data_IF_615497763138
#
_entry.id   IF_615497763138
#
_cell.length_a   1.000
_cell.length_b   1.000
_cell.length_c   1.000
_cell.angle_alpha   90.00
_cell.angle_beta   90.00
_cell.angle_gamma   90.00
#
_symmetry.space_group_name_H-M   'P 1'
#
loop_
_entity.id
_entity.type
_entity.pdbx_description
1 polymer ?
#
# COMPACT_ATOMS: atom_id res chain seq x y z
N UNK A 1 -4.76 -36.23 54.03
CA UNK A 1 -4.93 -34.50 54.19
C UNK A 1 -3.22 -34.17 53.24
N UNK A 2 -3.43 -33.61 52.67
CA UNK A 2 -2.12 -33.05 51.81
C UNK A 2 -1.67 -33.38 50.51
N UNK A 3 -1.62 -33.07 49.34
CA UNK A 3 -1.60 -31.48 48.84
C UNK A 3 -1.24 -32.18 47.27
N UNK A 4 -2.35 -31.35 46.72
CA UNK A 4 -2.26 -30.57 45.22
C UNK A 4 -1.12 -30.14 44.78
N UNK A 5 -0.22 -30.98 44.12
CA UNK A 5 0.85 -30.17 43.23
C UNK A 5 0.16 -29.72 41.87
N UNK A 6 -0.25 -28.33 41.81
CA UNK A 6 -0.43 -28.21 40.60
C UNK A 6 0.76 -27.19 39.66
N UNK A 7 0.51 -27.78 38.69
CA UNK A 7 1.63 -27.68 37.04
C UNK A 7 0.77 -27.01 36.19
N UNK A 8 0.93 -26.00 36.10
CA UNK A 8 0.29 -24.93 35.15
C UNK A 8 1.13 -24.53 34.50
N UNK A 9 2.00 -24.95 33.17
CA UNK A 9 2.67 -24.49 31.98
C UNK A 9 2.10 -23.68 31.08
N UNK A 10 1.61 -22.43 31.26
CA UNK A 10 1.24 -21.05 30.39
C UNK A 10 2.81 -21.36 29.14
N UNK A 11 2.27 -21.51 27.96
CA UNK A 11 2.34 -21.84 26.95
C UNK A 11 1.70 -20.23 26.16
N UNK A 12 2.43 -19.30 26.00
CA UNK A 12 1.95 -18.01 25.52
C UNK A 12 2.81 -18.12 24.53
N UNK A 13 2.03 -18.60 23.23
CA UNK A 13 2.58 -18.81 21.72
C UNK A 13 1.80 -17.48 21.39
N UNK A 14 3.56 -16.77 21.04
CA UNK A 14 3.01 -14.85 20.53
C UNK A 14 2.78 -14.74 19.18
N UNK A 15 1.56 -14.53 18.57
CA UNK A 15 0.95 -14.14 17.84
C UNK A 15 1.76 -13.34 16.48
N UNK A 16 2.21 -14.48 16.00
CA UNK A 16 3.14 -14.08 14.68
C UNK A 16 2.48 -14.02 13.57
N UNK A 17 1.17 -14.67 13.13
CA UNK A 17 0.13 -15.15 11.84
C UNK A 17 -0.33 -13.89 11.66
N UNK A 18 -0.44 -13.07 12.25
CA UNK A 18 -1.51 -11.82 11.87
C UNK A 18 -1.28 -11.01 10.58
N UNK A 19 0.14 -10.84 10.62
CA UNK A 19 1.15 -9.71 10.29
C UNK A 19 0.89 -10.55 8.11
N UNK A 20 0.83 -11.97 8.20
CA UNK A 20 0.56 -12.92 6.80
C UNK A 20 -0.38 -12.75 6.42
N UNK A 21 -1.50 -13.03 7.16
CA UNK A 21 -2.74 -13.36 6.04
C UNK A 21 -3.17 -11.93 5.62
N UNK A 22 -2.45 -10.49 6.49
CA UNK A 22 -3.63 -9.19 5.42
C UNK A 22 -2.67 -9.41 3.87
N UNK A 23 -1.66 -10.14 3.77
CA UNK A 23 -1.13 -9.81 2.36
C UNK A 23 -1.52 -10.25 1.47
N UNK A 24 -1.58 -11.17 1.23
CA UNK A 24 -2.19 -12.70 0.96
C UNK A 24 -3.52 -12.30 -0.19
N UNK A 25 -4.48 -11.39 1.25
CA UNK A 25 -5.46 -11.07 -0.03
C UNK A 25 -5.66 -9.84 -1.01
N UNK A 26 -4.82 -9.43 -1.30
CA UNK A 26 -4.07 -8.40 -2.40
C UNK A 26 -3.58 -9.34 -3.44
N UNK A 27 -3.59 -10.21 -3.85
CA UNK A 27 -2.53 -10.96 -4.59
C UNK A 27 -3.68 -11.12 -6.07
N UNK A 28 -4.95 -11.30 -5.92
CA UNK A 28 -6.21 -10.70 -6.93
C UNK A 28 -6.61 -9.54 -6.88
N UNK A 29 -6.14 -8.54 -6.20
CA UNK A 29 -6.64 -7.08 -6.27
C UNK A 29 -6.25 -6.00 -7.57
N UNK A 30 -6.97 -5.95 -8.46
CA UNK A 30 -6.27 -5.11 -9.42
C UNK A 30 -7.33 -3.95 -9.85
N UNK A 31 -6.37 -2.60 -9.31
CA UNK A 31 -7.12 -1.31 -9.74
C UNK A 31 -7.78 -0.96 -8.68
N UNK A 32 -8.11 0.67 -8.60
CA UNK A 32 -6.82 1.43 -7.99
C UNK A 32 -7.05 1.45 -6.65
N UNK A 33 -6.22 1.30 -5.78
CA UNK A 33 -6.22 1.99 -4.20
C UNK A 33 -5.89 3.06 -4.38
N UNK A 34 -6.56 4.29 -2.91
CA UNK A 34 -6.05 5.20 -2.77
C UNK A 34 -5.29 6.47 -2.89
N UNK A 35 -4.78 7.34 -3.50
CA UNK A 35 -3.95 8.04 -3.27
C UNK A 35 -3.65 8.85 -2.66
N UNK A 36 -3.41 8.94 -1.54
CA UNK A 36 -3.87 10.05 -0.34
C UNK A 36 -2.54 11.04 -0.32
N UNK A 37 -1.38 10.87 -0.32
CA UNK A 37 0.01 12.02 -0.42
C UNK A 37 0.07 12.81 -1.49
N UNK A 38 -0.71 12.86 -2.09
CA UNK A 38 -0.83 14.02 -3.33
C UNK A 38 -1.55 14.81 -2.33
N UNK A 39 -2.69 14.80 -2.04
CA UNK A 39 -3.40 15.38 -1.29
C UNK A 39 -2.75 16.21 -0.08
N UNK A 40 -2.28 15.68 0.87
CA UNK A 40 -1.65 15.65 1.72
C UNK A 40 -0.02 16.90 2.06
N UNK A 41 0.38 16.91 0.37
CA UNK A 41 1.12 17.08 0.48
C UNK A 41 0.76 18.59 -0.54
N UNK A 42 -0.36 18.84 -1.27
CA UNK A 42 -0.66 20.40 -1.82
C UNK A 42 -1.80 20.74 -0.95
N UNK A 43 -2.67 20.07 -0.16
CA UNK A 43 -3.53 20.59 0.74
C UNK A 43 -3.42 20.91 2.40
N UNK A 44 -1.66 21.59 2.06
CA UNK A 44 -1.13 21.36 3.94
C UNK A 44 -1.92 22.36 4.61
N UNK A 45 -2.30 23.64 4.15
CA UNK A 45 -3.39 24.92 4.88
C UNK A 45 -4.63 24.07 5.48
N UNK A 46 -5.26 23.62 4.63
CA UNK A 46 -6.75 22.68 4.97
C UNK A 46 -6.56 21.54 5.56
N UNK A 47 -5.36 21.20 5.83
CA UNK A 47 -5.65 19.90 6.70
C UNK A 47 -4.71 20.74 7.73
N UNK A 48 -4.51 21.83 7.91
CA UNK A 48 -3.70 22.45 9.00
C UNK A 48 -2.66 21.36 9.45
N UNK A 49 -1.70 21.26 9.29
CA UNK A 49 -0.45 20.55 9.18
C UNK A 49 0.62 21.53 9.64
N UNK A 50 0.84 21.20 10.63
CA UNK A 50 2.33 21.43 11.40
C UNK A 50 3.79 21.51 10.48
N UNK A 51 4.59 22.12 10.78
CA UNK A 51 5.69 22.48 9.57
C UNK A 51 6.23 21.03 10.58
N UNK A 52 6.17 20.35 11.62
CA UNK A 52 7.16 18.73 12.10
C UNK A 52 6.28 18.25 11.05
N UNK A 53 4.73 18.10 11.05
CA UNK A 53 4.11 16.76 10.58
C UNK A 53 4.55 17.02 8.72
N UNK A 54 4.54 18.22 8.03
CA UNK A 54 5.16 18.61 6.75
C UNK A 54 6.32 17.84 6.80
N UNK A 55 7.42 18.23 7.86
CA UNK A 55 8.65 17.43 7.60
C UNK A 55 8.68 15.85 7.03
N UNK A 56 7.99 15.25 7.96
CA UNK A 56 8.09 14.36 8.26
C UNK A 56 7.44 13.58 6.87
N UNK A 57 6.24 14.37 6.48
CA UNK A 57 5.66 13.37 4.90
C UNK A 57 6.81 14.37 3.70
N UNK A 58 7.39 15.24 3.97
CA UNK A 58 8.60 14.92 2.93
C UNK A 58 9.65 14.26 3.05
N UNK A 59 10.26 13.80 4.01
CA UNK A 59 11.04 12.44 4.01
C UNK A 59 10.51 11.38 4.13
N UNK A 60 9.07 11.12 4.33
CA UNK A 60 8.54 9.59 3.65
C UNK A 60 9.30 9.80 2.40
N UNK A 61 8.38 11.11 1.84
CA UNK A 61 8.77 11.19 0.29
C UNK A 61 9.66 10.52 -0.23
N UNK A 62 10.53 10.95 0.22
CA UNK A 62 12.05 11.10 -0.76
C UNK A 62 12.63 10.01 -0.81
N UNK A 63 12.14 8.57 0.14
CA UNK A 63 12.75 7.18 0.06
C UNK A 63 11.33 6.45 -0.63
N UNK A 64 9.83 6.94 -0.67
CA UNK A 64 8.75 6.25 -0.79
C UNK A 64 8.76 6.63 -2.46
N UNK A 65 8.75 7.67 -3.38
CA UNK A 65 8.43 8.61 -4.60
C UNK A 65 8.83 7.72 -5.40
N UNK A 66 10.88 7.29 -5.45
CA UNK A 66 11.43 7.26 -6.58
C UNK A 66 10.99 5.31 -6.85
N UNK A 67 10.66 4.69 -6.03
CA UNK A 67 10.36 3.18 -6.06
C UNK A 67 8.80 3.29 -6.61
N UNK A 68 8.03 4.31 -6.16
CA UNK A 68 6.74 4.22 -6.57
C UNK A 68 6.88 4.73 -8.31
N UNK A 69 7.22 5.63 -8.32
CA UNK A 69 7.31 6.22 -10.00
C UNK A 69 8.20 5.56 -10.85
N UNK A 70 9.23 4.40 -10.41
CA UNK A 70 9.84 3.72 -11.15
C UNK A 70 8.41 2.66 -11.73
N UNK A 71 7.92 1.81 -10.75
CA UNK A 71 6.67 0.97 -10.43
C UNK A 71 5.72 1.32 -11.10
N UNK A 72 5.14 2.80 -11.57
CA UNK A 72 4.36 3.35 -12.48
C UNK A 72 4.60 3.08 -13.68
N UNK A 73 5.94 3.50 -13.82
CA UNK A 73 6.44 3.56 -15.29
C UNK A 73 6.52 2.00 -15.75
N UNK A 74 7.12 1.18 -14.74
CA UNK A 74 7.57 -0.46 -15.60
C UNK A 74 5.61 -0.95 -16.11
N UNK A 75 4.67 -0.51 -15.12
CA UNK A 75 3.43 -0.77 -15.63
C UNK A 75 2.90 -0.53 -16.44
N UNK A 76 3.38 0.72 -16.86
CA UNK A 76 2.98 1.30 -18.32
C UNK A 76 3.43 0.86 -19.32
N UNK A 77 5.07 0.23 -19.42
CA UNK A 77 5.74 -0.35 -20.20
C UNK A 77 5.30 -1.45 -20.35
N UNK A 78 4.73 -2.57 -19.47
CA UNK A 78 4.23 -3.73 -19.78
C UNK A 78 3.04 -3.97 -20.03
N UNK A 79 2.10 -2.87 -19.95
CA UNK A 79 0.58 -2.81 -20.79
C UNK A 79 1.01 -2.73 -22.07
N UNK A 80 1.99 -1.73 -22.55
CA UNK A 80 2.33 -1.96 -23.93
C UNK A 80 2.75 -2.83 -24.14
N UNK A 81 3.60 -3.67 -23.34
CA UNK A 81 4.11 -4.92 -23.55
C UNK A 81 3.21 -6.06 -24.30
N UNK A 82 1.96 -6.32 -23.20
CA UNK A 82 1.35 -7.45 -23.55
C UNK A 82 0.09 -6.67 -24.91
N UNK A 83 -0.10 -5.35 -24.87
CA UNK A 83 -0.95 -4.99 -26.66
C UNK A 83 -0.46 -5.27 -27.56
N UNK A 84 1.34 -5.22 -27.77
CA UNK A 84 2.27 -5.76 -28.73
C UNK A 84 2.09 -7.01 -28.99
N UNK A 85 2.35 -7.95 -27.58
CA UNK A 85 2.57 -9.26 -27.50
C UNK A 85 1.40 -9.87 -28.27
N UNK A 86 -0.01 -9.52 -28.21
CA UNK A 86 -1.31 -9.86 -28.68
C UNK A 86 -1.26 -9.22 -30.06
N UNK A 87 -1.05 -8.18 -31.04
CA UNK A 87 -0.91 -7.81 -32.01
C UNK A 87 0.18 -8.71 -32.33
N UNK A 88 1.16 -9.19 -32.47
CA UNK A 88 2.14 -10.14 -32.74
C UNK A 88 1.57 -11.41 -32.85
N UNK A 89 0.19 -11.84 -32.85
CA UNK A 89 -0.20 -13.00 -32.64
C UNK A 89 0.68 -14.15 -31.70
N UNK A 90 1.61 -13.72 -30.65
CA UNK A 90 1.82 -14.47 -30.02
C UNK A 90 0.79 -15.44 -29.15
N UNK A 91 1.04 -16.70 -28.61
CA UNK A 91 0.52 -17.78 -27.95
C UNK A 91 -0.37 -17.36 -26.20
N UNK A 92 -1.16 -17.40 -26.31
CA UNK A 92 -2.17 -17.32 -24.77
C UNK A 92 -0.87 -17.69 -23.92
N UNK A 93 -0.33 -18.47 -23.40
CA UNK A 93 0.95 -18.91 -22.34
C UNK A 93 1.84 -17.91 -22.56
N UNK A 94 2.35 -17.04 -23.30
CA UNK A 94 3.48 -15.93 -23.77
C UNK A 94 3.06 -14.90 -23.21
N UNK A 95 1.44 -14.28 -23.35
CA UNK A 95 0.92 -13.33 -23.00
C UNK A 95 0.40 -12.87 -21.55
N UNK A 96 0.06 -14.52 -21.14
CA UNK A 96 -0.52 -14.48 -19.82
C UNK A 96 0.97 -14.37 -18.30
N UNK A 97 1.86 -14.47 -19.38
CA UNK A 97 2.97 -14.51 -18.51
C UNK A 97 3.42 -13.21 -18.32
N UNK A 98 3.20 -12.12 -19.31
CA UNK A 98 3.52 -10.50 -19.41
C UNK A 98 2.14 -9.85 -18.57
N UNK A 99 1.24 -10.19 -18.62
CA UNK A 99 -0.19 -10.42 -18.13
C UNK A 99 -0.11 -10.14 -16.15
N UNK A 100 0.56 -11.68 -16.01
CA UNK A 100 0.96 -11.82 -14.45
C UNK A 100 2.22 -10.89 -13.63
N UNK A 101 3.08 -10.28 -14.80
CA UNK A 101 4.19 -9.50 -14.14
C UNK A 101 3.97 -8.21 -14.08
N UNK A 102 2.66 -7.54 -14.89
CA UNK A 102 2.10 -6.37 -14.54
C UNK A 102 1.23 -6.24 -13.26
N UNK A 103 0.50 -7.55 -13.02
CA UNK A 103 -0.34 -7.94 -11.95
C UNK A 103 0.38 -7.61 -10.81
N UNK A 104 1.67 -8.36 -10.73
CA UNK A 104 2.56 -8.15 -9.45
C UNK A 104 2.89 -6.65 -8.86
N UNK A 105 3.66 -5.89 -10.25
CA UNK A 105 3.63 -4.86 -9.80
C UNK A 105 2.75 -3.86 -9.31
N UNK A 106 1.07 -3.65 -9.95
CA UNK A 106 0.24 -3.09 -9.51
C UNK A 106 -0.06 -3.91 -8.08
N UNK A 107 0.33 -5.17 -7.58
CA UNK A 107 0.35 -5.38 -6.26
C UNK A 107 0.83 -4.45 -5.34
N UNK A 108 2.34 -4.75 -6.12
CA UNK A 108 3.29 -3.60 -5.18
C UNK A 108 3.09 -2.07 -4.66
N UNK A 109 2.54 -1.42 -6.02
CA UNK A 109 2.00 -0.58 -6.01
C UNK A 109 1.02 -0.31 -5.40
N UNK A 110 0.29 -0.86 -5.03
CA UNK A 110 -0.97 -1.06 -3.87
C UNK A 110 -0.73 -1.19 -2.72
N UNK A 111 0.20 -1.72 -2.40
CA UNK A 111 1.08 -2.02 -0.82
C UNK A 111 1.55 -1.00 -0.52
N UNK A 112 2.73 -0.45 -1.58
CA UNK A 112 3.14 1.41 -1.63
C UNK A 112 2.21 2.03 -0.60
N UNK A 113 1.03 2.07 -1.36
CA UNK A 113 -0.25 3.06 -1.41
C UNK A 113 -0.81 2.57 0.36
N UNK A 114 -1.01 1.63 0.35
CA UNK A 114 -1.56 1.43 1.95
C UNK A 114 -0.42 1.82 3.02
N UNK A 115 1.36 1.29 2.69
CA UNK A 115 2.42 1.92 3.64
C UNK A 115 2.21 3.86 3.54
N UNK A 116 1.78 4.30 2.55
CA UNK A 116 1.88 6.30 2.36
C UNK A 116 0.60 6.32 3.18
N UNK A 117 -0.87 5.34 3.65
CA UNK A 117 -1.77 5.57 4.26
C UNK A 117 -1.86 5.22 5.77
N UNK A 118 -0.70 3.83 5.99
CA UNK A 118 -0.56 3.94 7.54
C UNK A 118 0.54 4.97 7.93
N UNK A 119 1.63 5.52 7.24
CA UNK A 119 2.17 6.73 7.51
C UNK A 119 1.61 7.95 8.08
N UNK A 120 0.67 8.06 6.95
CA UNK A 120 -0.34 9.52 7.13
C UNK A 120 -0.91 9.17 8.81
N UNK A 121 -1.92 7.78 8.91
CA UNK A 121 -2.50 7.90 10.20
C UNK A 121 -1.89 7.68 11.45
N UNK A 122 -0.40 7.73 11.46
CA UNK A 122 0.86 8.09 12.42
C UNK A 122 1.23 9.35 12.46
N UNK A 123 1.08 9.97 11.38
CA UNK A 123 1.91 11.04 11.46
C UNK A 123 0.51 12.59 11.90
N UNK A 124 -0.44 12.09 11.52
CA UNK A 124 -1.94 12.69 11.57
C UNK A 124 -2.48 13.16 12.85
N UNK A 125 -3.46 14.19 13.38
CA UNK A 125 -4.24 13.35 14.23
C UNK A 125 -5.96 13.12 13.57
N UNK A 126 -6.53 12.20 14.60
CA UNK A 126 -7.93 11.78 13.59
C UNK A 126 -8.64 13.20 13.35
N UNK A 127 -8.35 14.02 13.78
CA UNK A 127 -9.63 15.36 12.79
C UNK A 127 -8.75 15.47 11.60
N UNK A 128 -7.33 15.95 11.59
CA UNK A 128 -6.84 15.53 9.90
C UNK A 128 -6.76 14.31 9.19
N UNK A 129 -7.11 13.53 9.89
CA UNK A 129 -7.37 12.50 9.44
C UNK A 129 -8.75 12.19 8.48
N UNK A 130 -9.88 12.49 9.26
CA UNK A 130 -11.05 12.98 9.08
C UNK A 130 -11.23 14.02 7.85
N UNK A 131 -10.55 15.13 7.66
CA UNK A 131 -10.45 16.32 6.49
C UNK A 131 -10.12 15.57 5.36
N UNK A 132 -8.54 14.78 5.49
CA UNK A 132 -7.87 14.27 4.41
C UNK A 132 -8.90 13.25 3.88
N UNK A 133 -9.62 12.51 4.05
CA UNK A 133 -10.91 11.68 3.51
C UNK A 133 -11.53 12.18 3.07
N UNK A 134 -12.42 13.61 3.97
CA UNK A 134 -13.20 13.92 3.23
C UNK A 134 -12.66 14.86 1.78
N UNK A 135 -11.62 15.19 1.54
CA UNK A 135 -10.61 15.85 0.88
C UNK A 135 -10.54 15.16 -0.55
N UNK A 136 -10.17 13.91 -0.06
CA UNK A 136 -10.24 12.56 -1.18
C UNK A 136 -11.58 12.50 -1.86
N UNK A 137 -12.14 11.91 -0.91
CA UNK A 137 -13.67 11.63 -1.61
C UNK A 137 -14.43 13.00 -2.45
N UNK A 138 -14.21 14.41 -1.98
CA UNK A 138 -14.19 15.47 -3.10
C UNK A 138 -13.89 15.25 -4.14
N UNK A 139 -13.01 14.56 -4.43
CA UNK A 139 -12.06 14.72 -5.50
C UNK A 139 -12.32 13.16 -6.61
N UNK A 140 -13.08 11.98 -5.98
CA UNK A 140 -14.07 11.17 -7.20
C UNK A 140 -14.59 11.81 -7.72
#
# INVERSE_FOLDING_TARGET
MNTLRTLVLSLALVSSAAFAGERQALETYLSPAPSLMPILVKQTGELDLTAEQQAKFADWRKTAQPGRAKLEKEIAAGRLAINQAMLDGKNNNEVQKLVRDVQRKEIKLVVGKLACRDNAKKVLTPEQWSKLIALYQAQL
#
